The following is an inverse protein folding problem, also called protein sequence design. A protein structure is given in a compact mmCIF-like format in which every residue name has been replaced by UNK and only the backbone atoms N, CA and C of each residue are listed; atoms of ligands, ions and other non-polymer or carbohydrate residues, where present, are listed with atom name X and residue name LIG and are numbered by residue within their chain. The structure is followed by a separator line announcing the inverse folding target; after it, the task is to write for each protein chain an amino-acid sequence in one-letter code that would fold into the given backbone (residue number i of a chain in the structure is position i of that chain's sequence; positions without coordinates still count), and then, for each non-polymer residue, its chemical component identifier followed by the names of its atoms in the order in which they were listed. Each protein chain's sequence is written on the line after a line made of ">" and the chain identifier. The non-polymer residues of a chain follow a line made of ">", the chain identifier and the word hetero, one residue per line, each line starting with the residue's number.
data_IF_120909213245
#
_entry.id   IF_120909213245
#
_cell.length_a   1.000
_cell.length_b   1.000
_cell.length_c   1.000
_cell.angle_alpha   90.00
_cell.angle_beta   90.00
_cell.angle_gamma   90.00
#
_symmetry.space_group_name_H-M   'P 1'
#
loop_
_entity.id
_entity.type
_entity.pdbx_description
1 polymer ?
#
# COMPACT_ATOMS: atom_id res chain seq x y z
N UNK A 1 20.68 -8.30 4.89
CA UNK A 1 20.06 -7.08 5.48
C UNK A 1 18.68 -6.62 4.22
N UNK A 2 17.58 -6.21 4.26
CA UNK A 2 16.40 -5.88 3.63
C UNK A 2 16.40 -4.70 3.43
N UNK A 3 16.22 -3.95 2.14
CA UNK A 3 16.37 -2.86 1.08
C UNK A 3 15.12 -2.68 0.68
N UNK A 4 14.90 -1.20 1.12
CA UNK A 4 13.62 -0.30 0.30
C UNK A 4 13.89 0.73 -0.47
N UNK A 5 13.04 0.98 -1.33
CA UNK A 5 13.08 2.21 -2.56
C UNK A 5 11.60 2.75 -2.63
N UNK A 6 11.91 3.88 -1.83
CA UNK A 6 10.54 4.53 -2.24
C UNK A 6 10.55 5.65 -3.49
N UNK A 7 9.75 5.29 -4.71
CA UNK A 7 9.66 6.47 -5.68
C UNK A 7 8.44 7.11 -5.57
N UNK A 8 8.70 8.56 -5.46
CA UNK A 8 7.18 9.18 -6.01
C UNK A 8 7.78 10.07 -7.27
N UNK A 9 6.39 10.25 -7.81
CA UNK A 9 6.71 11.08 -9.17
C UNK A 9 6.89 12.61 -8.57
N UNK A 10 7.73 13.09 -9.46
CA UNK A 10 8.28 14.82 -9.28
C UNK A 10 6.93 15.82 -9.36
N UNK A 11 6.63 16.75 -8.64
CA UNK A 11 6.10 17.85 -9.15
C UNK A 11 6.18 18.07 -10.44
N UNK A 12 7.55 18.00 -10.51
CA UNK A 12 7.49 18.73 -12.12
C UNK A 12 8.45 17.85 -12.73
N UNK A 13 8.04 17.56 -13.97
CA UNK A 13 9.03 16.20 -14.54
C UNK A 13 10.27 16.54 -14.85
N UNK A 14 10.84 17.95 -14.95
CA UNK A 14 11.92 18.42 -15.26
C UNK A 14 12.90 18.22 -13.81
N UNK A 15 11.89 18.05 -12.56
CA UNK A 15 13.11 17.75 -11.32
C UNK A 15 13.46 16.70 -11.47
N UNK A 16 12.77 15.42 -12.00
CA UNK A 16 13.75 14.45 -11.73
C UNK A 16 12.99 13.70 -13.53
N UNK A 17 14.13 13.66 -13.95
CA UNK A 17 14.22 12.75 -16.02
C UNK A 17 14.61 11.59 -15.71
N UNK A 18 14.92 10.61 -14.80
CA UNK A 18 15.03 9.45 -14.01
C UNK A 18 13.82 9.11 -13.44
N UNK A 19 12.75 9.71 -13.03
CA UNK A 19 11.34 9.07 -12.84
C UNK A 19 10.67 8.15 -13.45
N UNK A 20 11.06 8.24 -15.05
CA UNK A 20 9.84 7.26 -15.78
C UNK A 20 10.93 6.15 -16.04
N UNK A 21 11.83 6.03 -16.18
CA UNK A 21 12.92 4.39 -16.39
C UNK A 21 12.50 3.58 -15.20
N UNK A 22 11.86 3.99 -14.19
CA UNK A 22 11.30 2.75 -12.76
C UNK A 22 9.81 2.45 -13.05
N UNK A 23 9.16 3.21 -13.73
CA UNK A 23 7.53 3.10 -14.05
C UNK A 23 7.73 2.95 -15.76
N UNK A 24 8.79 2.13 -16.17
CA UNK A 24 8.49 2.36 -17.87
C UNK A 24 6.90 0.97 -17.94
N UNK A 25 6.57 0.24 -17.32
CA UNK A 25 5.51 -0.40 -17.62
C UNK A 25 3.73 0.04 -16.71
N UNK A 26 4.51 1.22 -16.17
CA UNK A 26 3.12 1.96 -15.65
C UNK A 26 3.08 3.44 -15.15
N UNK A 27 3.48 4.20 -16.22
CA UNK A 27 3.69 5.55 -16.64
C UNK A 27 2.36 6.18 -15.97
N UNK A 28 1.44 5.63 -15.55
CA UNK A 28 0.07 6.48 -14.69
C UNK A 28 0.62 6.16 -13.41
N UNK A 29 1.26 5.79 -12.63
CA UNK A 29 1.67 5.46 -11.46
C UNK A 29 2.49 6.71 -10.78
N UNK A 30 1.78 7.09 -9.78
CA UNK A 30 2.25 8.29 -9.17
C UNK A 30 3.06 8.43 -7.28
N UNK A 31 3.06 6.80 -7.51
CA UNK A 31 4.50 6.15 -6.49
C UNK A 31 4.67 4.80 -6.74
N UNK A 32 5.84 4.46 -6.59
CA UNK A 32 6.38 3.11 -6.84
C UNK A 32 7.11 2.64 -5.01
N UNK A 33 6.39 1.69 -4.57
CA UNK A 33 7.07 0.96 -3.30
C UNK A 33 8.16 -0.45 -3.53
N UNK A 34 9.22 -0.11 -3.43
CA UNK A 34 10.03 -1.38 -3.66
C UNK A 34 10.51 -1.98 -2.39
N UNK A 35 10.36 -3.37 -2.08
CA UNK A 35 11.19 -4.24 -0.49
C UNK A 35 11.30 -5.24 -1.20
N UNK A 36 13.05 -5.75 -0.97
CA UNK A 36 13.64 -6.49 -1.03
C UNK A 36 14.14 -7.44 0.55
N UNK A 37 14.41 -8.95 0.47
CA UNK A 37 14.78 -9.53 1.72
C UNK A 37 14.30 -10.64 2.51
N UNK A 38 14.69 -10.87 2.85
CA UNK A 38 14.13 -12.60 3.83
C UNK A 38 13.14 -12.54 4.95
N UNK A 39 12.23 -13.34 4.79
CA UNK A 39 11.45 -13.48 6.08
C UNK A 39 12.85 -13.92 7.00
N UNK A 40 12.72 -13.53 8.24
CA UNK A 40 13.36 -14.00 9.77
C UNK A 40 13.15 -15.70 10.40
N UNK A 41 11.54 -15.54 9.79
CA UNK A 41 10.51 -16.66 10.53
C UNK A 41 9.44 -16.88 9.31
N UNK A 42 9.09 -17.92 9.34
CA UNK A 42 7.96 -18.30 8.69
C UNK A 42 6.65 -17.70 9.85
N UNK A 43 5.95 -16.58 9.02
CA UNK A 43 4.91 -16.54 9.58
C UNK A 43 3.79 -17.89 10.03
N UNK A 44 3.23 -17.59 10.97
CA UNK A 44 2.24 -18.53 11.16
C UNK A 44 1.11 -17.60 11.02
N UNK A 45 1.13 -16.59 11.00
CA UNK A 45 -0.72 -15.94 10.92
C UNK A 45 -0.34 -14.69 9.04
N UNK A 46 -1.39 -14.16 9.17
CA UNK A 46 -1.36 -13.92 7.59
C UNK A 46 -0.72 -12.62 7.87
N UNK A 47 0.74 -12.48 6.55
CA UNK A 47 1.22 -11.03 6.74
C UNK A 47 0.07 -10.21 5.83
N UNK A 48 -0.24 -8.75 6.29
CA UNK A 48 -0.70 -7.93 5.50
C UNK A 48 0.31 -7.10 5.10
N UNK A 49 -0.55 -6.38 4.33
CA UNK A 49 0.21 -5.31 3.95
C UNK A 49 -1.25 -3.82 3.19
N UNK A 50 -0.58 -2.84 3.38
CA UNK A 50 -1.56 -1.74 2.64
C UNK A 50 -0.93 -0.48 3.89
N UNK A 51 -1.50 0.24 3.94
CA UNK A 51 -2.00 1.15 4.66
C UNK A 51 -2.77 1.80 5.98
N UNK A 52 -2.21 2.60 6.72
CA UNK A 52 -2.38 2.87 7.88
C UNK A 52 -2.79 4.29 9.02
N UNK A 53 -3.43 4.71 9.29
CA UNK A 53 -3.09 6.47 9.51
C UNK A 53 -3.30 6.01 11.05
N UNK A 54 -1.97 7.07 11.56
CA UNK A 54 -1.65 7.47 12.98
C UNK A 54 -1.62 8.87 13.38
N UNK A 55 -1.64 9.34 14.26
CA UNK A 55 -1.35 10.68 14.64
C UNK A 55 -0.19 10.86 15.44
N UNK A 56 0.93 11.30 14.93
CA UNK A 56 2.76 11.40 15.62
C UNK A 56 2.09 12.87 16.46
N UNK A 57 2.27 12.19 17.64
CA UNK A 57 2.42 13.55 18.63
C UNK A 57 3.49 14.01 18.98
N UNK A 58 4.06 15.15 19.12
CA UNK A 58 5.00 15.61 19.21
C UNK A 58 6.11 15.19 20.52
N UNK A 59 5.84 14.26 21.02
CA UNK A 59 6.42 13.40 22.24
C UNK A 59 6.89 12.21 21.89
N UNK A 60 6.72 11.79 20.52
CA UNK A 60 7.11 10.44 20.18
C UNK A 60 5.50 9.63 20.44
N UNK A 61 5.82 8.16 20.25
CA UNK A 61 4.88 7.31 19.51
C UNK A 61 4.40 6.71 20.81
N UNK A 62 4.12 7.45 22.31
CA UNK A 62 3.49 7.29 23.51
C UNK A 62 1.94 7.39 23.63
N UNK A 63 1.58 7.77 22.78
CA UNK A 63 0.14 8.15 22.65
C UNK A 63 -0.65 6.75 22.03
N UNK A 64 -1.56 6.15 22.82
CA UNK A 64 -2.36 5.12 22.78
C UNK A 64 -3.89 5.76 21.78
N UNK A 65 -4.04 7.16 21.05
CA UNK A 65 -4.74 7.90 20.99
C UNK A 65 -4.86 7.73 19.42
N UNK A 66 -6.08 6.79 19.05
CA UNK A 66 -6.63 6.56 18.10
C UNK A 66 -7.29 7.60 17.61
N UNK A 67 -6.35 7.41 16.17
CA UNK A 67 -6.98 8.64 15.30
C UNK A 67 -8.42 8.25 14.90
N UNK A 68 -9.82 8.51 14.95
CA UNK A 68 -11.28 8.22 14.41
C UNK A 68 -11.43 9.03 13.16
N UNK A 69 -11.22 8.56 12.24
CA UNK A 69 -11.87 9.57 10.89
C UNK A 69 -13.32 9.63 10.65
N UNK A 70 -13.60 11.19 11.44
CA UNK A 70 -14.81 11.03 11.40
C UNK A 70 -14.94 11.91 9.53
N UNK A 71 -15.62 10.95 8.67
CA UNK A 71 -15.95 11.45 7.65
C UNK A 71 -17.48 12.14 7.11
N UNK A 72 -17.17 13.33 6.70
CA UNK A 72 -18.63 14.12 6.57
C UNK A 72 -19.40 12.49 5.46
N UNK A 73 -20.53 13.39 5.16
CA UNK A 73 -21.93 12.08 4.67
C UNK A 73 -21.19 12.24 3.21
N UNK A 74 -20.43 13.47 2.77
CA UNK A 74 -20.15 13.01 0.90
C UNK A 74 -19.17 12.19 1.55
N UNK A 75 -17.56 12.09 2.02
CA UNK A 75 -15.85 11.86 2.43
C UNK A 75 -16.60 10.49 2.35
N UNK A 76 -18.02 9.85 3.46
CA UNK A 76 -18.20 8.44 3.66
C UNK A 76 -18.78 7.85 2.32
N UNK A 77 -19.49 8.59 1.04
CA UNK A 77 -19.89 7.87 -0.36
C UNK A 77 -18.78 7.72 -1.08
N UNK A 78 -17.86 8.32 -0.60
CA UNK A 78 -16.23 8.01 -1.82
C UNK A 78 -15.67 7.01 -1.00
N UNK A 79 -15.55 7.09 0.29
CA UNK A 79 -14.38 6.33 0.57
C UNK A 79 -15.00 4.92 0.48
N UNK A 80 -16.66 4.03 0.48
CA UNK A 80 -17.17 3.34 -0.29
C UNK A 80 -16.98 2.72 -1.72
N UNK A 81 -17.08 4.12 -2.41
CA UNK A 81 -16.67 3.75 -3.91
C UNK A 81 -15.09 3.46 -4.11
N UNK A 82 -14.46 3.62 -3.11
CA UNK A 82 -12.81 3.40 -3.16
C UNK A 82 -12.82 1.95 -2.57
N UNK A 83 -13.40 1.61 -1.93
CA UNK A 83 -13.48 0.31 -0.32
C UNK A 83 -14.12 -0.30 -1.93
N UNK A 84 -15.44 0.05 -2.78
CA UNK A 84 -15.91 -1.17 -3.55
C UNK A 84 -14.82 -1.39 -4.45
N UNK A 85 -14.54 -0.23 -4.92
CA UNK A 85 -13.20 -0.41 -6.37
C UNK A 85 -12.18 -1.71 -5.86
N UNK A 86 -11.78 -1.33 -4.55
CA UNK A 86 -10.43 -1.98 -4.08
C UNK A 86 -10.95 -3.59 -3.87
N UNK A 87 -12.39 -3.78 -3.64
CA UNK A 87 -12.48 -5.62 -3.11
C UNK A 87 -12.53 -5.93 -4.66
N UNK A 88 -13.05 -5.54 -5.36
CA UNK A 88 -12.75 -5.94 -6.41
C UNK A 88 -11.57 -6.53 -7.45
N UNK A 89 -10.41 -5.57 -7.20
CA UNK A 89 -9.45 -6.06 -7.22
C UNK A 89 -8.33 -6.68 -6.14
N UNK A 90 -8.74 -6.84 -5.56
CA UNK A 90 -8.28 -7.56 -3.83
C UNK A 90 -9.20 -8.01 -3.37
N UNK A 91 -8.80 -9.60 -2.94
CA UNK A 91 -9.75 -10.30 -2.21
C UNK A 91 -9.12 -10.11 -0.62
N UNK A 92 -10.25 -10.14 0.25
CA UNK A 92 -9.71 -9.97 1.70
C UNK A 92 -9.41 -8.93 2.39
N UNK A 93 -10.04 -8.05 1.82
CA UNK A 93 -9.25 -6.37 1.79
C UNK A 93 -9.86 -6.45 3.52
N UNK A 94 -9.05 -6.04 4.56
CA UNK A 94 -9.89 -5.61 5.61
C UNK A 94 -9.51 -3.93 6.00
N UNK A 95 -10.80 -3.38 6.09
CA UNK A 95 -10.67 -1.92 6.40
C UNK A 95 -11.04 -1.13 7.68
N UNK A 96 -10.90 -0.34 8.01
CA UNK A 96 -11.38 0.73 9.40
C UNK A 96 -11.50 1.98 9.15
N UNK A 97 -12.32 2.38 9.43
CA UNK A 97 -12.66 4.38 9.70
C UNK A 97 -11.70 4.40 11.06
N UNK A 98 -11.75 3.46 12.17
CA UNK A 98 -10.93 3.98 13.09
C UNK A 98 -12.29 3.45 13.92
N UNK A 99 -11.31 2.67 15.72
CA UNK A 99 -12.44 2.86 16.41
C UNK A 99 -11.86 2.40 17.64
N UNK A 100 -12.70 2.84 19.01
CA UNK A 100 -11.49 3.27 19.96
C UNK A 100 -12.99 2.38 20.90
N UNK A 101 -12.19 1.58 21.86
CA UNK A 101 -12.86 0.51 22.50
C UNK A 101 -12.29 1.39 24.00
N UNK A 102 -13.28 0.75 25.33
CA UNK A 102 -13.09 1.26 26.46
C UNK A 102 -11.92 0.51 26.55
N UNK A 103 -11.14 1.31 27.55
CA UNK A 103 -10.09 1.44 28.00
C UNK A 103 -8.51 1.33 27.34
N UNK A 104 -8.47 2.39 26.28
CA UNK A 104 -7.07 2.43 25.81
C UNK A 104 -7.14 1.73 24.11
N UNK A 105 -7.86 0.83 24.35
CA UNK A 105 -7.21 -0.23 22.97
C UNK A 105 -8.09 -0.01 22.20
N UNK A 106 -8.09 0.02 21.08
CA UNK A 106 -8.94 0.19 19.55
C UNK A 106 -8.33 -0.56 18.25
N UNK A 107 -9.16 -0.01 17.25
CA UNK A 107 -8.71 -0.67 15.62
C UNK A 107 -8.58 1.09 15.38
N UNK A 108 -6.98 0.66 14.88
CA UNK A 108 -6.96 1.98 13.94
C UNK A 108 -7.60 2.26 12.12
N UNK A 109 -7.36 3.35 11.72
CA UNK A 109 -7.94 3.58 10.62
C UNK A 109 -6.91 2.65 9.50
N UNK A 110 -7.12 1.49 8.67
CA UNK A 110 -7.03 1.32 7.60
C UNK A 110 -7.62 0.85 6.91
N UNK A 111 -6.51 0.30 5.13
CA UNK A 111 -6.39 -0.21 4.48
C UNK A 111 -5.88 -1.17 3.49
N UNK A 112 -5.82 -2.86 4.40
CA UNK A 112 -4.67 -3.51 4.50
C UNK A 112 -5.30 -4.65 3.56
N UNK A 113 -4.20 -5.37 3.15
CA UNK A 113 -4.80 -6.92 2.10
C UNK A 113 -4.09 -7.73 2.39
N UNK A 114 -3.86 -9.47 2.44
CA UNK A 114 -2.97 -10.15 2.49
C UNK A 114 -2.01 -9.67 1.46
N UNK A 115 -0.31 -9.70 1.98
CA UNK A 115 0.61 -9.23 1.82
C UNK A 115 0.69 -9.92 0.37
N UNK A 116 0.56 -10.93 0.33
CA UNK A 116 0.67 -12.20 -1.14
C UNK A 116 -0.46 -11.49 -2.00
N UNK A 117 -1.77 -11.46 -1.84
CA UNK A 117 -2.44 -10.43 -2.41
C UNK A 117 -2.21 -9.03 -3.18
N UNK A 118 -1.39 -8.25 -2.12
CA UNK A 118 -1.53 -6.89 -1.74
C UNK A 118 -0.52 -5.98 -3.60
N UNK A 119 0.59 -6.70 -3.39
CA UNK A 119 1.83 -6.31 -3.82
C UNK A 119 1.31 -6.26 -5.97
N UNK A 120 1.49 -5.50 -6.23
CA UNK A 120 1.50 -5.19 -8.23
C UNK A 120 2.26 -6.61 -8.67
N UNK A 121 3.72 -7.13 -7.87
CA UNK A 121 4.52 -7.74 -8.48
C UNK A 121 5.21 -8.27 -7.24
N UNK A 122 5.70 -9.52 -7.27
CA UNK A 122 5.93 -10.19 -5.97
C UNK A 122 7.10 -11.52 -6.97
N UNK A 123 8.50 -11.36 -6.62
CA UNK A 123 9.33 -12.17 -7.20
C UNK A 123 9.95 -13.02 -5.96
N UNK A 124 9.63 -14.21 -6.03
CA UNK A 124 10.68 -15.21 -4.99
C UNK A 124 11.54 -15.72 -5.52
N UNK A 125 13.17 -15.66 -5.35
CA UNK A 125 14.19 -15.85 -5.88
C UNK A 125 15.06 -16.73 -4.70
N UNK A 126 15.61 -18.02 -5.14
CA UNK A 126 15.74 -19.33 -4.80
C UNK A 126 17.03 -18.81 -3.93
N UNK A 127 17.62 -19.75 -3.12
CA UNK A 127 18.51 -19.61 -2.14
C UNK A 127 20.04 -19.78 -3.45
N UNK A 128 21.21 -18.89 -3.53
CA UNK A 128 21.99 -18.75 -4.77
C UNK A 128 22.28 -18.42 -5.92
N UNK A 129 20.62 -18.00 -6.27
CA UNK A 129 20.60 -17.09 -7.32
C UNK A 129 20.33 -15.91 -6.94
N UNK A 130 20.63 -15.08 -8.16
CA UNK A 130 21.12 -13.75 -7.85
C UNK A 130 19.22 -13.19 -8.20
N UNK A 131 18.80 -12.25 -6.81
CA UNK A 131 17.74 -11.32 -6.57
C UNK A 131 17.50 -10.47 -7.47
N UNK A 132 16.53 -9.69 -8.04
CA UNK A 132 16.58 -8.52 -9.04
C UNK A 132 16.87 -7.56 -8.15
N UNK A 133 17.56 -6.54 -9.13
CA UNK A 133 18.15 -5.07 -9.03
C UNK A 133 16.73 -4.47 -7.75
N UNK A 134 16.58 -3.95 -7.09
CA UNK A 134 15.94 -3.48 -6.70
C UNK A 134 15.39 -1.74 -6.83
N UNK A 135 16.53 -1.20 -7.51
CA UNK A 135 16.18 -0.07 -8.06
C UNK A 135 15.83 0.06 -10.19
N UNK A 136 15.16 -1.32 -10.39
CA UNK A 136 15.19 -1.77 -11.84
C UNK A 136 13.55 -2.52 -11.64
N UNK A 137 13.03 -2.65 -12.71
CA UNK A 137 11.75 -2.86 -12.86
C UNK A 137 11.53 -4.41 -12.34
N UNK A 138 10.19 -4.53 -11.52
CA UNK A 138 10.60 -6.08 -11.32
C UNK A 138 9.10 -6.52 -12.54
N UNK A 139 9.72 -8.06 -12.90
CA UNK A 139 8.98 -8.70 -13.75
C UNK A 139 8.17 -9.96 -13.47
N UNK A 140 6.87 -9.99 -13.28
CA UNK A 140 6.01 -10.95 -13.16
C UNK A 140 4.89 -11.19 -13.73
N UNK A 141 4.70 -12.69 -14.25
CA UNK A 141 3.61 -12.55 -15.75
C UNK A 141 2.31 -12.30 -14.89
N UNK A 142 1.67 -11.87 -15.71
CA UNK A 142 -0.22 -10.79 -15.74
C UNK A 142 -0.83 -12.42 -15.51
N UNK A 143 -0.30 -12.92 -15.71
CA UNK A 143 -1.15 -14.45 -15.15
C UNK A 143 -1.29 -15.07 -13.84
N UNK A 144 0.42 -14.64 -13.57
CA UNK A 144 0.71 -15.15 -11.95
C UNK A 144 0.02 -13.92 -10.96
N UNK A 145 0.19 -12.74 -11.60
CA UNK A 145 -0.54 -11.69 -10.71
C UNK A 145 -1.57 -11.41 -10.62
N UNK A 146 -2.21 -11.84 -11.67
CA UNK A 146 -3.96 -11.91 -11.58
C UNK A 146 -4.45 -13.31 -10.52
N UNK A 147 -3.68 -13.98 -10.85
CA UNK A 147 -4.32 -15.60 -9.63
C UNK A 147 -4.07 -15.21 -8.51
N UNK A 148 -2.51 -14.58 -7.96
CA UNK A 148 -2.15 -14.03 -7.06
C UNK A 148 -3.16 -13.35 -5.96
N UNK A 149 -3.27 -12.56 -7.33
CA UNK A 149 -4.59 -11.13 -6.09
C UNK A 149 -5.74 -12.00 -6.04
N UNK A 150 -6.18 -12.47 -7.08
CA UNK A 150 -7.43 -12.91 -6.71
C UNK A 150 -7.84 -14.76 -6.03
N UNK A 151 -7.04 -14.93 -5.70
CA UNK A 151 -6.35 -16.37 -4.59
C UNK A 151 -7.21 -15.68 -3.08
N UNK A 152 -7.27 -14.44 -2.57
CA UNK A 152 -7.12 -14.39 -1.21
C UNK A 152 -6.15 -15.35 -0.13
N UNK A 153 -4.88 -15.89 -0.97
CA UNK A 153 -4.01 -16.51 -0.29
C UNK A 153 -2.98 -15.57 0.73
N UNK A 154 -2.90 -16.17 1.99
CA UNK A 154 -1.90 -15.97 2.88
C UNK A 154 -0.55 -15.66 2.44
N UNK A 155 -0.23 -16.28 1.36
CA UNK A 155 1.06 -16.99 0.61
C UNK A 155 1.71 -18.30 1.22
N UNK A 156 2.75 -18.78 -0.06
CA UNK A 156 3.35 -20.04 0.77
C UNK A 156 5.04 -19.44 1.46
N UNK A 157 5.03 -18.28 2.01
CA UNK A 157 6.58 -17.71 2.73
C UNK A 157 7.45 -18.77 3.28
N UNK A 158 8.69 -18.45 3.14
CA UNK A 158 9.72 -19.17 3.69
C UNK A 158 11.02 -18.42 4.20
N UNK A 159 11.70 -19.20 4.71
CA UNK A 159 12.93 -18.30 5.39
C UNK A 159 14.34 -18.75 4.66
N UNK A 160 13.96 -19.24 3.13
CA UNK A 160 15.25 -19.29 2.34
C UNK A 160 15.22 -18.42 1.17
N UNK A 161 14.77 -18.30 0.43
CA UNK A 161 14.00 -17.61 -0.05
C UNK A 161 14.38 -15.64 -0.40
N UNK A 162 15.02 -15.09 -1.32
CA UNK A 162 15.29 -13.55 -1.16
C UNK A 162 13.35 -13.32 -1.98
N UNK A 163 12.59 -12.47 -1.32
CA UNK A 163 11.21 -11.72 -1.76
C UNK A 163 11.75 -10.69 -2.47
N UNK A 164 11.27 -10.59 -3.75
CA UNK A 164 10.96 -8.86 -4.06
C UNK A 164 9.57 -8.32 -4.31
N UNK A 165 9.41 -7.59 -3.55
CA UNK A 165 7.82 -7.12 -3.71
C UNK A 165 7.86 -5.66 -4.55
N UNK A 166 6.90 -5.34 -4.90
CA UNK A 166 6.47 -4.02 -5.55
C UNK A 166 4.85 -3.47 -5.32
N UNK A 167 4.68 -2.96 -5.09
CA UNK A 167 3.65 -1.79 -4.86
C UNK A 167 3.48 -0.53 -5.77
N UNK A 168 2.74 -0.47 -6.25
CA UNK A 168 2.28 0.87 -7.44
C UNK A 168 0.93 1.57 -7.31
N UNK A 169 0.89 2.45 -7.38
CA UNK A 169 -0.50 3.27 -7.39
C UNK A 169 -0.62 4.59 -8.62
N UNK A 170 -1.41 4.32 -9.50
CA UNK A 170 -2.07 5.34 -10.15
C UNK A 170 -2.95 6.07 -9.20
N UNK A 171 -3.57 5.61 -8.50
CA UNK A 171 -4.71 6.45 -7.47
C UNK A 171 -3.55 7.46 -6.74
N UNK A 172 -2.44 7.42 -5.71
CA UNK A 172 -2.21 7.99 -4.87
C UNK A 172 -1.09 8.70 -4.76
N UNK A 173 -1.02 10.23 -4.79
CA UNK A 173 0.12 11.13 -5.30
C UNK A 173 0.46 11.69 -4.25
N UNK A 174 1.24 10.89 -3.16
CA UNK A 174 1.79 11.34 -2.19
C UNK A 174 2.32 13.07 -2.51
N UNK A 175 3.51 13.52 -3.45
CA UNK A 175 3.90 14.90 -3.72
C UNK A 175 2.79 15.80 -3.56
N UNK A 176 1.46 15.55 -4.23
CA UNK A 176 0.85 16.28 -4.30
C UNK A 176 -0.14 16.24 -3.27
N UNK A 177 -0.28 15.35 -1.62
CA UNK A 177 -1.05 14.60 -1.30
C UNK A 177 -2.81 14.43 -1.45
N UNK A 178 -2.40 13.92 -2.49
CA UNK A 178 -4.06 13.86 -3.39
C UNK A 178 -4.47 12.15 -3.69
N UNK A 179 -5.44 11.93 -4.20
CA UNK A 179 -6.02 11.11 -5.01
C UNK A 179 -6.06 11.82 -6.21
N UNK A 180 -5.92 10.39 -7.35
CA UNK A 180 -5.63 10.66 -8.59
C UNK A 180 -6.89 9.91 -9.33
N UNK A 181 -6.85 10.19 -10.40
CA UNK A 181 -7.71 9.10 -11.56
C UNK A 181 -8.62 8.53 -11.28
N UNK A 182 -9.71 9.28 -10.17
CA UNK A 182 -10.74 8.49 -9.50
C UNK A 182 -11.85 8.85 -11.00
N UNK A 183 -11.93 9.71 -11.72
CA UNK A 183 -13.16 9.65 -12.75
C UNK A 183 -13.99 8.09 -13.04
N UNK A 184 -13.50 6.95 -13.08
CA UNK A 184 -13.30 5.89 -13.18
C UNK A 184 -14.41 5.01 -11.89
N UNK A 185 -14.31 5.79 -11.17
CA UNK A 185 -14.41 4.83 -9.36
C UNK A 185 -15.57 5.94 -9.31
N UNK A 186 -15.52 7.41 -9.62
CA UNK A 186 -16.33 8.59 -8.29
C UNK A 186 -16.92 9.51 -9.32
N UNK A 187 -17.15 9.31 -10.57
CA UNK A 187 -17.98 9.74 -11.95
C UNK A 187 -16.91 11.04 -12.25
N UNK A 188 -17.01 12.19 -12.30
CA UNK A 188 -16.98 13.59 -12.77
C UNK A 188 -15.06 13.91 -11.65
N UNK A 189 -15.41 13.46 -10.35
CA UNK A 189 -13.99 13.84 -9.43
C UNK A 189 -12.66 13.48 -10.04
N UNK A 190 -11.86 13.78 -10.62
CA UNK A 190 -10.65 13.44 -11.29
C UNK A 190 -9.65 12.93 -10.26
N UNK A 191 -9.46 14.38 -9.40
CA UNK A 191 -8.88 14.29 -7.60
C UNK A 191 -9.56 14.92 -6.28
N UNK A 192 -8.95 14.06 -5.16
CA UNK A 192 -9.17 14.28 -3.93
C UNK A 192 -7.96 14.70 -3.02
N UNK A 193 -8.38 15.62 -2.12
CA UNK A 193 -7.27 16.00 -1.98
C UNK A 193 -7.41 14.88 -0.55
N UNK A 194 -6.04 14.52 0.08
CA UNK A 194 -6.28 13.64 1.41
C UNK A 194 -6.25 14.36 2.70
N UNK A 195 -6.28 15.28 2.65
CA UNK A 195 -5.88 16.21 4.08
C UNK A 195 -7.46 16.50 4.59
N UNK A 196 -8.24 16.16 3.15
CA UNK A 196 -9.77 16.14 3.44
C UNK A 196 -10.42 15.00 3.55
N UNK A 197 -9.74 13.92 3.05
CA UNK A 197 -10.17 12.34 3.81
C UNK A 197 -9.65 12.05 5.04
N UNK A 198 -8.52 12.49 5.52
CA UNK A 198 -7.89 11.99 6.40
C UNK A 198 -7.26 12.65 7.90
N UNK A 199 -7.80 14.31 7.19
CA UNK A 199 -7.23 14.96 8.33
C UNK A 199 -5.90 15.56 8.55
N UNK A 200 -5.37 15.35 9.76
CA UNK A 200 -4.24 16.01 10.00
C UNK A 200 -3.25 14.11 10.60
N UNK A 201 -3.80 13.33 9.79
CA UNK A 201 -3.40 12.15 10.35
C UNK A 201 -1.94 11.60 9.29
N UNK A 202 -1.08 11.32 9.90
CA UNK A 202 0.15 10.52 9.04
C UNK A 202 -0.41 9.45 8.24
N UNK A 203 -0.08 9.12 7.12
CA UNK A 203 -0.28 8.22 6.51
C UNK A 203 1.03 7.17 6.61
N UNK A 204 0.83 6.08 7.10
CA UNK A 204 1.81 4.74 7.48
C UNK A 204 1.68 3.63 6.39
N UNK A 205 3.01 3.13 5.34
CA UNK A 205 2.94 1.82 4.39
C UNK A 205 3.35 1.15 5.62
N UNK A 206 2.78 -0.42 5.82
CA UNK A 206 2.49 -0.66 6.90
C UNK A 206 2.71 -2.22 6.12
N UNK A 207 3.55 -3.10 6.35
CA UNK A 207 3.71 -4.71 6.79
C UNK A 207 3.83 -5.80 7.88
N UNK A 208 2.74 -6.17 8.36
CA UNK A 208 2.57 -7.10 9.59
C UNK A 208 1.95 -8.11 9.52
N UNK A 209 2.14 -9.26 10.78
CA UNK A 209 1.33 -10.37 10.67
C UNK A 209 0.49 -10.06 11.47
N UNK A 210 -0.50 -10.98 11.14
CA UNK A 210 -1.77 -10.99 12.47
C UNK A 210 -2.35 -12.32 12.20
#
# INVERSE_FOLDING_TARGET
>A
AGRMVLLLRPLRKEDDPYHDRLLEDNEKSMFMLQIQGHFKYIPQGTVYAGIELARDEPDGPSSHEIPVVKPALLTKALCRALLKATNQKLKNVKYSFGERHHGGSGIRPHLVAPAWCFFDRIVSTRPHAKPPTIDEPLYESMGSVNARMQSGSRGAWNTKDTYSFCAMSPYLDLAHWQLKNLGGIVGHAETVDLTRLLGDAALRLVLYEQ
#
